data_IF_804575234920
#
_entry.id   IF_804575234920
#
_cell.length_a   1.000
_cell.length_b   1.000
_cell.length_c   1.000
_cell.angle_alpha   90.00
_cell.angle_beta   90.00
_cell.angle_gamma   90.00
#
_symmetry.space_group_name_H-M   'P 1'
#
loop_
_entity.id
_entity.type
_entity.pdbx_description
1 polymer ?
#
# COMPACT_ATOMS: atom_id res chain seq x y z
N UNK A 1 -39.08 45.58 36.59
CA UNK A 1 -39.04 44.07 37.74
C UNK A 1 -39.52 43.16 36.43
N UNK A 2 -38.28 42.79 36.02
CA UNK A 2 -38.08 41.01 36.05
C UNK A 2 -38.38 40.04 35.25
N UNK A 3 -38.13 39.14 34.57
CA UNK A 3 -36.67 38.85 34.19
C UNK A 3 -37.42 37.46 32.73
N UNK A 4 -36.24 37.10 32.15
CA UNK A 4 -35.94 35.93 31.78
C UNK A 4 -36.38 36.15 29.80
N UNK A 5 -35.43 35.43 29.42
CA UNK A 5 -34.17 35.32 29.18
C UNK A 5 -34.14 33.88 28.37
N UNK A 6 -34.32 34.31 26.73
CA UNK A 6 -33.41 33.03 26.25
C UNK A 6 -33.99 31.46 26.46
N UNK A 7 -34.90 30.67 25.64
CA UNK A 7 -34.77 29.61 25.33
C UNK A 7 -34.75 29.48 23.45
N UNK A 8 -33.95 28.48 23.34
CA UNK A 8 -32.86 27.62 23.85
C UNK A 8 -32.06 27.00 22.55
N UNK A 9 -30.66 27.42 22.48
CA UNK A 9 -29.54 27.17 21.35
C UNK A 9 -29.68 25.65 21.06
N UNK A 10 -29.99 24.63 20.90
CA UNK A 10 -29.53 23.46 21.24
C UNK A 10 -30.49 22.41 20.85
N UNK A 11 -30.15 22.55 19.21
CA UNK A 11 -30.75 21.12 18.47
C UNK A 11 -29.82 21.26 16.45
N UNK A 12 -28.52 21.62 17.17
CA UNK A 12 -27.35 21.74 16.04
C UNK A 12 -26.39 21.16 16.69
N UNK A 13 -26.01 20.20 17.50
CA UNK A 13 -25.00 19.38 17.88
C UNK A 13 -25.10 17.84 18.05
N UNK A 14 -26.10 17.17 17.09
CA UNK A 14 -26.11 15.76 17.05
C UNK A 14 -25.33 15.04 15.62
N UNK A 15 -25.18 15.48 14.89
CA UNK A 15 -24.36 15.49 13.51
C UNK A 15 -23.31 15.94 12.57
N UNK A 16 -21.97 16.07 13.55
CA UNK A 16 -20.95 16.05 13.61
C UNK A 16 -19.63 14.98 14.16
N UNK A 17 -20.37 14.03 14.44
CA UNK A 17 -19.18 12.83 14.73
C UNK A 17 -18.85 12.59 12.76
N UNK A 18 -18.16 13.30 12.14
CA UNK A 18 -17.57 12.58 11.01
C UNK A 18 -16.77 11.50 11.55
N UNK A 19 -17.05 10.69 10.86
CA UNK A 19 -16.24 9.40 11.37
C UNK A 19 -15.01 9.50 10.95
N UNK A 20 -14.22 10.10 11.96
CA UNK A 20 -12.59 10.14 11.90
C UNK A 20 -11.82 9.19 10.56
N UNK A 21 -11.76 9.82 9.71
CA UNK A 21 -11.08 8.54 8.33
C UNK A 21 -10.26 7.78 8.70
N UNK A 22 -10.85 6.71 8.75
CA UNK A 22 -9.86 5.91 9.16
C UNK A 22 -8.48 5.95 8.56
N UNK A 23 -7.14 5.56 9.58
CA UNK A 23 -6.24 5.69 8.74
C UNK A 23 -5.86 5.17 7.40
N UNK A 24 -6.73 3.90 7.00
CA UNK A 24 -6.23 2.94 6.47
C UNK A 24 -7.25 3.49 4.78
N UNK A 25 -8.19 4.32 5.32
CA UNK A 25 -8.80 4.61 3.48
C UNK A 25 -8.01 5.03 2.54
N UNK A 26 -6.51 5.54 2.25
CA UNK A 26 -6.03 6.48 1.20
C UNK A 26 -6.82 7.26 0.87
N UNK A 27 -7.07 8.00 -0.51
CA UNK A 27 -6.44 7.34 -1.33
C UNK A 27 -5.03 7.43 -1.61
N UNK A 28 -4.60 5.93 -2.54
CA UNK A 28 -2.79 5.81 -2.36
C UNK A 28 -2.42 6.29 -3.63
N UNK A 29 -2.01 7.14 -4.16
CA UNK A 29 -1.12 7.61 -5.21
C UNK A 29 -0.04 7.48 -5.36
N UNK A 30 0.49 7.09 -6.36
CA UNK A 30 1.90 7.52 -6.52
C UNK A 30 2.59 7.31 -8.03
N UNK A 31 3.57 7.19 -8.38
CA UNK A 31 4.07 7.59 -9.64
C UNK A 31 5.46 6.51 -9.29
N UNK A 32 5.98 5.64 -10.20
CA UNK A 32 6.59 3.99 -10.33
C UNK A 32 7.96 4.44 -11.06
N UNK A 33 9.34 4.73 -10.30
CA UNK A 33 9.99 5.30 -11.24
C UNK A 33 11.39 4.37 -11.67
N UNK A 34 11.88 4.23 -12.19
CA UNK A 34 13.53 3.57 -12.63
C UNK A 34 14.39 4.55 -11.59
N UNK A 35 15.30 3.47 -10.21
CA UNK A 35 16.30 4.87 -9.72
C UNK A 35 17.72 5.48 -10.29
N UNK A 36 18.09 4.17 -11.32
CA UNK A 36 19.08 4.49 -11.89
C UNK A 36 18.64 5.63 -13.39
N UNK A 37 17.75 5.60 -13.95
CA UNK A 37 17.23 6.29 -15.21
C UNK A 37 16.36 7.21 -14.72
N UNK A 38 15.71 7.51 -13.54
CA UNK A 38 14.79 8.48 -13.22
C UNK A 38 13.74 8.36 -13.96
N UNK A 39 13.27 7.52 -15.00
CA UNK A 39 12.12 7.41 -16.23
C UNK A 39 10.98 6.77 -14.99
N UNK A 40 9.52 7.17 -15.57
CA UNK A 40 8.23 6.30 -15.22
C UNK A 40 8.38 4.87 -15.56
N UNK A 41 8.05 4.33 -14.95
CA UNK A 41 7.88 2.11 -15.11
C UNK A 41 6.18 1.96 -15.18
N UNK A 42 6.47 1.36 -16.82
CA UNK A 42 5.36 0.36 -17.49
C UNK A 42 5.14 -1.09 -16.39
N UNK A 43 4.09 -1.55 -16.33
CA UNK A 43 3.93 -2.79 -15.79
C UNK A 43 4.83 -3.48 -14.33
N UNK A 44 4.56 -2.17 -13.74
CA UNK A 44 4.35 -2.66 -12.46
C UNK A 44 3.36 -2.91 -11.65
N UNK A 45 3.33 -4.35 -11.02
CA UNK A 45 2.17 -4.70 -10.17
C UNK A 45 2.07 -4.09 -8.55
N UNK A 46 1.25 -3.69 -8.52
CA UNK A 46 1.04 -2.58 -6.76
C UNK A 46 -0.39 -3.83 -6.57
N UNK A 47 -0.24 -4.23 -5.57
CA UNK A 47 -1.13 -5.21 -4.63
C UNK A 47 -1.44 -4.43 -3.49
N UNK A 48 -2.53 -3.43 -3.28
CA UNK A 48 -3.09 -3.41 -1.52
C UNK A 48 -3.95 -4.10 -0.85
N UNK A 49 -3.30 -4.48 -0.12
CA UNK A 49 -4.47 -5.39 1.18
C UNK A 49 -4.78 -5.05 2.43
N UNK A 50 -6.10 -4.60 2.57
CA UNK A 50 -6.63 -4.12 3.59
C UNK A 50 -6.88 -5.67 4.89
N UNK A 51 -6.71 -5.06 5.68
CA UNK A 51 -7.35 -6.21 7.06
C UNK A 51 -8.97 -5.88 7.96
N UNK A 52 -9.36 -5.96 8.36
CA UNK A 52 -10.10 -6.17 9.65
C UNK A 52 -8.94 -5.87 11.23
N UNK A 53 -9.52 -5.08 12.01
CA UNK A 53 -9.21 -5.19 13.54
C UNK A 53 -10.35 -5.44 14.23
N UNK A 54 -10.21 -6.51 14.71
CA UNK A 54 -11.74 -6.14 16.07
C UNK A 54 -12.27 -5.28 16.86
N UNK A 55 -13.13 -4.83 17.25
CA UNK A 55 -13.66 -3.99 18.17
C UNK A 55 -13.15 -3.86 19.28
N UNK A 56 -12.47 -4.76 19.93
CA UNK A 56 -12.07 -5.08 21.28
C UNK A 56 -10.66 -5.31 21.31
N UNK A 57 -10.00 -4.81 22.06
CA UNK A 57 -7.93 -4.91 22.57
C UNK A 57 -7.68 -6.13 22.22
N UNK A 58 -8.49 -7.55 22.61
CA UNK A 58 -8.45 -9.17 22.45
C UNK A 58 -8.92 -9.63 21.35
N UNK A 59 -9.58 -9.15 20.21
CA UNK A 59 -9.82 -9.60 19.36
C UNK A 59 -8.65 -8.95 17.85
N UNK A 60 -7.25 -10.14 17.87
CA UNK A 60 -6.94 -9.53 16.93
C UNK A 60 -6.71 -9.33 15.64
N UNK A 61 -5.73 -7.81 15.27
CA UNK A 61 -6.08 -7.32 13.66
C UNK A 61 -5.03 -8.47 12.94
N UNK A 62 -5.81 -8.76 12.11
CA UNK A 62 -5.23 -9.92 11.04
C UNK A 62 -6.27 -10.76 10.33
N UNK A 63 -7.50 -10.44 9.77
CA UNK A 63 -8.69 -11.07 8.69
C UNK A 63 -8.30 -10.57 7.81
N UNK A 64 -8.30 -10.85 7.09
CA UNK A 64 -8.40 -10.43 5.73
C UNK A 64 -10.14 -10.04 5.04
N UNK A 65 -9.89 -8.04 4.58
CA UNK A 65 -10.98 -7.86 4.40
C UNK A 65 -11.24 -7.33 2.90
N UNK A 66 -10.20 -6.72 2.17
CA UNK A 66 -10.08 -6.40 0.66
C UNK A 66 -8.51 -6.50 0.19
N UNK A 67 -8.35 -6.64 -0.93
CA UNK A 67 -7.37 -6.39 -1.85
C UNK A 67 -7.57 -5.86 -3.11
N UNK A 68 -6.80 -5.06 -3.50
CA UNK A 68 -6.84 -4.03 -4.44
C UNK A 68 -5.64 -4.58 -5.69
N UNK A 69 -5.40 -4.83 -6.52
CA UNK A 69 -4.65 -5.27 -7.41
C UNK A 69 -4.23 -4.14 -8.71
N UNK A 70 -3.09 -3.42 -9.45
CA UNK A 70 -3.42 -2.04 -9.83
C UNK A 70 -1.62 -2.68 -11.08
N UNK A 71 -2.39 -2.64 -12.29
CA UNK A 71 -0.53 -2.63 -12.85
C UNK A 71 -0.66 -1.20 -13.53
N UNK A 72 0.75 -0.69 -13.65
CA UNK A 72 1.13 1.46 -13.97
C UNK A 72 1.00 0.75 -15.46
N UNK A 73 0.56 2.07 -15.83
CA UNK A 73 0.42 2.65 -17.41
C UNK A 73 2.11 2.88 -17.59
N UNK A 74 2.06 3.28 -19.11
CA UNK A 74 3.57 4.10 -19.68
C UNK A 74 4.02 5.33 -18.87
N UNK A 75 3.20 6.34 -18.04
CA UNK A 75 3.21 7.03 -17.51
C UNK A 75 3.82 6.55 -15.84
N UNK A 76 4.01 5.35 -15.43
CA UNK A 76 4.29 4.74 -14.27
C UNK A 76 3.29 5.22 -13.46
N UNK A 77 2.04 5.48 -13.50
CA UNK A 77 1.41 5.87 -12.25
C UNK A 77 0.31 5.13 -11.70
N UNK A 78 -0.33 5.03 -10.72
CA UNK A 78 -1.72 4.46 -9.97
C UNK A 78 -2.26 5.45 -9.08
N UNK A 79 -3.21 5.11 -9.20
CA UNK A 79 -4.58 5.26 -7.93
C UNK A 79 -4.64 4.28 -7.42
N UNK A 80 -4.93 4.01 -6.22
CA UNK A 80 -5.67 2.85 -5.50
C UNK A 80 -6.81 3.95 -4.67
N UNK A 81 -7.71 3.33 -5.19
CA UNK A 81 -9.28 4.12 -4.36
C UNK A 81 -9.43 3.70 -2.68
N UNK A 82 -10.41 5.02 -2.19
CA UNK A 82 -10.46 4.92 -0.68
C UNK A 82 -11.08 3.91 -0.59
N UNK A 83 -10.55 2.58 1.02
CA UNK A 83 -11.50 1.87 1.48
C UNK A 83 -12.42 2.36 2.57
N UNK A 84 -13.66 2.20 2.76
CA UNK A 84 -14.01 2.67 4.10
C UNK A 84 -15.36 1.44 4.30
N UNK A 85 -15.18 1.41 5.73
CA UNK A 85 -16.70 0.28 6.43
C UNK A 85 -16.90 0.98 7.53
N UNK A 86 -18.32 1.57 8.20
CA UNK A 86 -18.98 1.82 9.05
C UNK A 86 -18.70 1.03 9.98
N UNK A 87 -18.69 -0.76 10.40
CA UNK A 87 -19.46 -1.16 11.33
C UNK A 87 -18.25 -2.34 11.81
N UNK A 88 -16.92 -2.14 10.88
CA UNK A 88 -15.46 -2.32 11.43
C UNK A 88 -14.29 -1.76 11.18
N UNK A 89 -13.33 -1.26 12.02
CA UNK A 89 -11.92 -0.49 11.82
C UNK A 89 -11.38 -1.52 10.49
N UNK A 90 -11.03 -0.52 9.74
CA UNK A 90 -9.68 -1.38 8.60
C UNK A 90 -8.42 -0.85 8.91
N UNK A 91 -7.31 -1.41 8.75
CA UNK A 91 -6.14 -1.43 8.45
C UNK A 91 -5.45 -1.87 7.38
N UNK A 92 -4.49 -0.68 7.08
CA UNK A 92 -3.72 -0.96 5.74
C UNK A 92 -3.91 0.20 4.64
N UNK A 93 -3.82 0.20 3.26
CA UNK A 93 -3.17 -0.91 3.05
C UNK A 93 -1.83 -1.24 3.28
N UNK A 94 -1.51 -2.60 3.72
CA UNK A 94 -0.15 -3.63 3.18
C UNK A 94 0.13 -3.39 1.67
N UNK A 95 1.11 -3.25 1.32
CA UNK A 95 1.72 -2.70 -0.02
C UNK A 95 2.46 -3.53 -0.51
N UNK A 96 2.25 -4.53 -1.01
CA UNK A 96 3.10 -5.32 -2.38
C UNK A 96 3.58 -4.84 -3.41
N UNK A 97 4.70 -4.48 -4.12
CA UNK A 97 4.80 -3.35 -5.38
C UNK A 97 5.90 -4.53 -6.29
N UNK A 98 5.66 -4.99 -7.03
CA UNK A 98 6.24 -5.67 -7.66
C UNK A 98 7.29 -5.48 -9.07
N UNK A 99 7.94 -5.49 -9.98
CA UNK A 99 8.05 -5.76 -11.42
C UNK A 99 9.47 -6.70 -11.23
N UNK A 100 9.26 -7.94 -12.61
CA UNK A 100 10.68 -8.51 -12.73
C UNK A 100 11.68 -7.72 -13.19
N UNK A 101 12.99 -8.19 -12.41
CA UNK A 101 13.90 -7.42 -12.63
C UNK A 101 14.52 -6.37 -11.57
N UNK A 102 13.48 -6.30 -10.84
CA UNK A 102 13.70 -4.51 -9.80
C UNK A 102 13.76 -5.38 -8.38
N UNK A 103 14.00 -4.46 -7.65
CA UNK A 103 14.64 -5.15 -6.05
C UNK A 103 13.46 -4.59 -5.56
N UNK A 104 13.47 -4.28 -4.44
CA UNK A 104 12.51 -3.55 -2.96
C UNK A 104 11.96 -2.34 -3.50
N UNK A 105 11.36 -1.71 -3.51
CA UNK A 105 10.46 -0.54 -3.53
C UNK A 105 10.79 0.23 -2.21
N UNK A 106 11.00 1.76 -2.25
CA UNK A 106 11.35 2.47 -1.37
C UNK A 106 10.90 3.83 -1.95
N UNK A 107 10.38 4.65 -1.18
CA UNK A 107 10.57 6.45 -0.90
C UNK A 107 11.96 7.29 -1.65
N UNK A 108 11.57 8.04 -2.79
CA UNK A 108 12.38 8.80 -3.30
C UNK A 108 13.01 9.52 -2.34
N UNK A 109 14.32 9.04 -2.50
CA UNK A 109 15.32 10.03 -1.65
C UNK A 109 15.61 9.00 0.10
N UNK A 110 14.83 7.53 0.19
CA UNK A 110 14.84 7.34 1.66
C UNK A 110 15.79 6.47 1.75
N UNK A 111 17.36 6.63 1.10
CA UNK A 111 17.86 5.98 1.14
C UNK A 111 19.12 6.90 2.19
N UNK A 112 19.00 8.45 1.92
CA UNK A 112 19.76 9.38 2.32
C UNK A 112 19.07 10.18 3.11
N UNK A 113 18.33 9.36 4.39
CA UNK A 113 17.51 9.25 5.43
C UNK A 113 18.32 9.49 6.64
N UNK A 114 17.99 10.09 7.65
CA UNK A 114 19.25 10.39 8.63
C UNK A 114 18.80 8.96 9.67
N UNK A 115 20.04 8.39 10.41
CA UNK A 115 19.98 7.14 10.56
C UNK A 115 19.08 7.42 11.87
N UNK A 116 19.06 8.35 12.65
CA UNK A 116 18.32 8.68 14.00
C UNK A 116 17.10 8.24 13.31
N UNK A 117 16.68 7.26 14.76
CA UNK A 117 15.38 6.50 14.54
C UNK A 117 14.43 7.91 14.88
N UNK A 118 14.28 8.75 15.10
CA UNK A 118 13.21 10.16 15.72
C UNK A 118 12.75 10.93 14.37
N UNK A 119 13.96 11.54 13.31
CA UNK A 119 13.97 11.79 12.45
C UNK A 119 13.77 11.06 11.59
N UNK A 120 13.98 9.90 11.16
CA UNK A 120 13.96 8.74 10.38
C UNK A 120 11.98 8.40 10.30
N UNK A 121 11.36 8.27 11.43
CA UNK A 121 10.23 8.20 11.86
C UNK A 121 9.32 8.87 10.96
N UNK A 122 9.89 10.46 11.77
CA UNK A 122 9.18 11.22 11.40
C UNK A 122 8.89 11.59 9.49
N UNK A 123 10.00 11.32 8.85
CA UNK A 123 10.07 11.57 7.14
C UNK A 123 9.51 10.33 6.79
N UNK A 124 9.28 9.20 7.52
CA UNK A 124 8.49 7.80 6.93
C UNK A 124 6.76 8.49 7.27
N UNK A 125 6.91 8.80 8.55
CA UNK A 125 5.38 9.72 8.75
C UNK A 125 4.95 10.44 7.47
N UNK A 126 5.43 11.26 6.81
CA UNK A 126 5.37 12.73 6.34
C UNK A 126 4.99 12.09 4.77
N UNK A 127 5.84 10.73 4.38
CA UNK A 127 5.63 9.97 3.27
C UNK A 127 4.21 9.03 3.62
N UNK A 128 3.93 8.68 3.99
CA UNK A 128 2.83 8.18 4.00
C UNK A 128 1.86 8.98 3.98
N UNK A 129 1.34 10.01 4.98
CA UNK A 129 0.39 11.44 4.24
C UNK A 129 0.50 11.86 3.29
N UNK A 130 1.36 11.95 2.75
CA UNK A 130 1.53 12.66 1.25
C UNK A 130 1.40 11.67 0.23
N UNK A 131 1.12 10.43 0.81
CA UNK A 131 1.04 8.83 -0.46
C UNK A 131 -0.92 8.56 -0.05
N UNK A 132 -1.12 9.07 0.66
CA UNK A 132 -2.45 9.52 0.74
C UNK A 132 -3.38 10.49 0.54
N UNK A 133 -2.38 11.99 0.09
CA UNK A 133 -2.75 13.24 -0.32
C UNK A 133 -2.42 13.70 -1.69
N UNK A 134 -1.22 14.03 -2.07
CA UNK A 134 -0.81 14.18 -2.98
C UNK A 134 -0.39 13.77 -3.91
N UNK A 135 0.31 12.54 -3.35
CA UNK A 135 1.22 11.79 -3.98
C UNK A 135 2.38 11.70 -3.90
N UNK A 136 3.14 10.52 -4.12
CA UNK A 136 4.48 10.09 -3.83
C UNK A 136 5.30 10.07 -5.15
N UNK A 137 6.56 9.86 -5.01
CA UNK A 137 7.29 9.02 -5.94
C UNK A 137 7.86 8.35 -5.17
N UNK A 138 7.75 6.69 -5.74
CA UNK A 138 8.02 5.49 -5.30
C UNK A 138 9.00 5.12 -6.38
N UNK A 139 10.29 4.62 -6.06
CA UNK A 139 12.01 4.08 -6.91
C UNK A 139 11.59 2.78 -6.76
N UNK A 140 12.34 2.13 -7.85
CA UNK A 140 12.49 0.87 -8.29
C UNK A 140 13.37 0.68 -8.55
N UNK A 141 14.73 -0.31 -7.51
CA UNK A 141 16.28 -0.32 -7.93
C UNK A 141 16.07 -1.38 -8.74
N UNK A 142 16.69 -1.29 -10.25
CA UNK A 142 17.14 -2.43 -10.88
C UNK A 142 17.98 -3.22 -10.80
N UNK A 143 17.61 -4.96 -10.72
CA UNK A 143 18.66 -5.53 -9.93
C UNK A 143 19.75 -6.48 -11.23
N UNK A 144 20.80 -6.73 -10.95
CA UNK A 144 21.79 -7.27 -12.05
C UNK A 144 22.10 -8.65 -11.70
N UNK A 145 21.81 -9.10 -10.54
CA UNK A 145 22.47 -10.26 -10.47
C UNK A 145 21.04 -11.19 -9.79
N UNK A 146 21.76 -12.77 -10.03
CA UNK A 146 20.94 -13.38 -9.89
C UNK A 146 20.61 -13.38 -8.44
N UNK A 147 21.54 -13.11 -7.73
CA UNK A 147 21.09 -13.41 -6.22
C UNK A 147 20.24 -12.49 -5.21
N UNK A 148 20.64 -11.02 -6.30
CA UNK A 148 19.47 -9.54 -5.85
C UNK A 148 18.07 -10.28 -6.43
N UNK A 149 18.17 -10.47 -7.43
CA UNK A 149 16.80 -11.26 -8.26
C UNK A 149 15.96 -12.67 -6.98
N UNK A 150 16.58 -13.03 -6.60
CA UNK A 150 16.35 -14.06 -6.09
C UNK A 150 16.13 -13.40 -4.13
N UNK A 151 16.25 -12.74 -4.09
CA UNK A 151 16.12 -11.70 -2.63
C UNK A 151 14.99 -10.54 -2.68
N UNK A 152 14.68 -10.14 -3.95
CA UNK A 152 13.63 -9.62 -4.36
C UNK A 152 12.50 -10.35 -4.56
N UNK A 153 12.74 -11.69 -5.05
CA UNK A 153 11.74 -12.06 -4.71
C UNK A 153 10.99 -13.02 -3.55
N UNK A 154 11.89 -12.64 -2.38
CA UNK A 154 11.47 -13.15 -0.98
C UNK A 154 10.26 -12.46 -0.41
N UNK A 155 10.29 -11.36 -1.05
CA UNK A 155 9.38 -10.21 -0.79
C UNK A 155 8.23 -10.09 -1.44
N UNK A 156 8.11 -10.71 -2.44
CA UNK A 156 7.06 -10.70 -3.50
C UNK A 156 5.76 -11.20 -3.49
N UNK A 157 5.86 -12.57 -2.78
CA UNK A 157 4.59 -13.12 -2.34
C UNK A 157 3.21 -12.47 -2.08
N UNK A 158 2.30 -12.65 -2.43
CA UNK A 158 0.96 -12.23 -1.59
C UNK A 158 0.95 -12.83 -0.36
N UNK A 159 0.16 -12.09 0.52
CA UNK A 159 -0.16 -12.88 1.87
C UNK A 159 -1.29 -14.05 2.03
N UNK A 160 -1.13 -15.18 2.18
CA UNK A 160 -1.79 -16.41 1.95
C UNK A 160 -3.38 -16.06 2.27
N UNK A 161 -3.82 -15.62 3.01
CA UNK A 161 -4.83 -14.69 3.25
C UNK A 161 -5.84 -13.89 1.96
N UNK A 162 -4.68 -13.94 1.05
CA UNK A 162 -5.41 -13.09 0.23
C UNK A 162 -6.25 -14.23 -0.74
N UNK A 163 -7.12 -13.84 -1.67
CA UNK A 163 -7.85 -14.43 -2.57
C UNK A 163 -7.02 -14.78 -3.58
N UNK A 164 -6.72 -15.61 -4.16
CA UNK A 164 -5.95 -15.80 -5.82
C UNK A 164 -6.63 -15.21 -6.90
N UNK A 165 -7.94 -14.94 -6.80
CA UNK A 165 -8.64 -14.01 -7.87
C UNK A 165 -8.15 -12.50 -7.24
N UNK A 166 -7.75 -12.30 -6.74
CA UNK A 166 -7.29 -10.63 -6.10
C UNK A 166 -6.03 -10.27 -6.72
N UNK A 167 -4.87 -11.53 -7.11
CA UNK A 167 -3.47 -11.24 -7.23
C UNK A 167 -3.03 -12.25 -8.26
N UNK A 168 -3.85 -12.06 -9.34
CA UNK A 168 -3.59 -12.52 -10.94
C UNK A 168 -1.97 -11.88 -11.40
N UNK A 169 -2.09 -10.98 -11.88
CA UNK A 169 -0.86 -9.98 -12.35
C UNK A 169 0.09 -10.13 -11.20
N UNK A 170 0.27 -9.94 -10.19
CA UNK A 170 1.11 -10.32 -9.11
C UNK A 170 1.98 -11.85 -9.28
N UNK A 171 1.12 -12.82 -9.45
CA UNK A 171 1.49 -14.16 -10.10
C UNK A 171 2.14 -14.37 -10.77
N UNK A 172 1.18 -14.17 -12.28
CA UNK A 172 1.94 -13.64 -13.36
C UNK A 172 3.65 -13.38 -13.24
N UNK A 173 3.09 -11.25 -12.96
CA UNK A 173 4.99 -11.36 -12.86
C UNK A 173 5.54 -12.36 -11.87
N UNK A 174 5.34 -12.39 -10.81
CA UNK A 174 6.21 -13.73 -9.75
C UNK A 174 6.50 -14.77 -11.11
N UNK A 175 6.03 -15.54 -11.65
CA UNK A 175 5.87 -16.29 -12.05
C UNK A 175 6.84 -16.30 -13.33
N UNK A 176 6.85 -15.49 -13.93
CA UNK A 176 7.89 -14.49 -15.45
C UNK A 176 9.35 -14.25 -14.73
N UNK A 177 9.22 -14.13 -13.11
CA UNK A 177 10.63 -13.39 -12.60
C UNK A 177 11.14 -15.10 -12.29
N UNK A 178 10.62 -15.82 -11.65
CA UNK A 178 10.69 -17.20 -11.65
C UNK A 178 11.46 -18.11 -12.43
N UNK A 179 10.48 -18.12 -13.85
CA UNK A 179 11.30 -19.04 -14.84
C UNK A 179 11.96 -18.24 -15.37
N UNK A 180 12.47 -16.99 -15.41
CA UNK A 180 13.92 -16.15 -15.90
C UNK A 180 14.96 -16.88 -14.98
N UNK A 181 14.63 -16.96 -14.00
CA UNK A 181 16.00 -17.40 -12.69
C UNK A 181 15.71 -19.11 -12.62
N UNK A 182 15.14 -19.97 -13.47
CA UNK A 182 15.18 -21.56 -13.13
C UNK A 182 14.44 -21.81 -12.72
N UNK A 183 13.80 -21.48 -11.95
CA UNK A 183 12.31 -21.48 -11.40
C UNK A 183 11.35 -22.14 -11.24
N UNK A 184 10.40 -23.18 -11.23
CA UNK A 184 9.48 -23.71 -11.52
C UNK A 184 8.14 -22.27 -10.79
N UNK A 185 7.22 -22.11 -11.72
CA UNK A 185 6.00 -21.47 -11.27
C UNK A 185 5.82 -21.85 -10.18
N UNK A 186 5.34 -20.54 -9.33
CA UNK A 186 4.77 -20.96 -7.76
C UNK A 186 3.55 -21.64 -8.07
N UNK A 187 2.55 -21.33 -8.77
CA UNK A 187 1.32 -22.11 -9.15
C UNK A 187 1.36 -22.59 -10.49
N UNK A 188 1.32 -24.02 -10.59
CA UNK A 188 1.22 -24.49 -11.66
C UNK A 188 2.60 -25.29 -12.47
N UNK A 189 2.78 -26.90 -12.17
CA UNK A 189 3.22 -28.04 -12.57
C UNK A 189 3.68 -27.79 -13.98
N UNK A 190 5.31 -27.97 -13.55
CA UNK A 190 6.22 -28.24 -14.83
C UNK A 190 6.47 -27.05 -15.80
N UNK A 191 7.96 -26.62 -16.50
CA UNK A 191 8.04 -25.32 -16.77
C UNK A 191 8.02 -24.95 -18.35
#
# INVERSE_FOLDING_TARGET
MTRSIIFLWIIVSLLSVWPERSDAAGPWKAQIVDTETGKPLEGVVVLAVWRHCGFIFMDGCGEYYDAEEVVTGSDGRFVIQARWNPFRTILGPDLTIFKPGYGRWRFQGSQDWPKDLYERKARVQKAWEQFESEGVVIELPPVKTREERLDSLRYAGPSALVPRDRTRHLEEAIDQERVYLGLPRMYGGKP
#
